data_IF_162397917717
#
_entry.id   IF_162397917717
#
_cell.length_a   1.000
_cell.length_b   1.000
_cell.length_c   1.000
_cell.angle_alpha   90.00
_cell.angle_beta   90.00
_cell.angle_gamma   90.00
#
_symmetry.space_group_name_H-M   'P 1'
#
loop_
_entity.id
_entity.type
_entity.pdbx_description
1 polymer ?
#
# COMPACT_ATOMS: atom_id res chain seq x y z
N UNK A 1 11.74 12.51 19.56
CA UNK A 1 10.87 12.26 18.02
C UNK A 1 9.63 11.86 18.22
N UNK A 2 8.39 12.14 18.00
CA UNK A 2 7.21 11.88 18.00
C UNK A 2 7.47 10.64 16.49
N UNK A 3 7.71 9.62 16.22
CA UNK A 3 7.50 8.33 14.93
C UNK A 3 5.87 9.03 15.03
N UNK A 4 5.75 9.39 13.93
CA UNK A 4 4.14 9.29 12.70
C UNK A 4 4.11 8.17 12.56
N UNK A 5 3.63 7.54 13.34
CA UNK A 5 2.62 6.13 12.71
C UNK A 5 2.06 6.51 11.93
N UNK A 6 2.64 6.51 10.56
CA UNK A 6 1.59 5.92 9.15
C UNK A 6 0.93 4.76 9.28
N UNK A 7 -0.55 5.28 9.44
CA UNK A 7 -0.99 3.91 9.63
C UNK A 7 -1.26 3.55 8.46
N UNK A 8 -1.05 2.10 8.15
CA UNK A 8 -1.43 1.81 6.69
C UNK A 8 -2.32 1.22 7.02
N UNK A 9 -3.31 1.24 5.88
CA UNK A 9 -4.57 0.87 5.53
C UNK A 9 -5.12 0.38 4.38
N UNK A 10 -5.93 -0.37 4.05
CA UNK A 10 -6.09 -1.18 2.46
C UNK A 10 -7.56 -0.77 2.89
N UNK A 11 -8.36 -0.96 1.19
CA UNK A 11 -10.04 -0.70 1.36
C UNK A 11 -10.67 -2.00 1.46
N UNK A 12 -11.89 -1.90 2.15
CA UNK A 12 -12.43 -3.31 1.99
C UNK A 12 -13.54 -2.78 1.59
N UNK A 13 -14.51 -3.92 0.47
CA UNK A 13 -15.80 -3.78 0.11
C UNK A 13 -17.15 -4.19 0.88
N UNK A 14 -17.85 -3.10 1.16
CA UNK A 14 -18.96 -3.09 1.93
C UNK A 14 -19.45 -4.54 1.99
N UNK A 15 -19.65 -5.09 0.91
CA UNK A 15 -20.75 -6.66 0.50
C UNK A 15 -19.24 -7.76 0.66
N UNK A 16 -18.07 -7.54 1.09
CA UNK A 16 -16.89 -8.87 0.82
C UNK A 16 -17.90 -10.21 1.40
N UNK A 17 -18.22 -9.91 2.51
CA UNK A 17 -18.95 -11.21 3.10
C UNK A 17 -20.01 -11.80 2.33
N UNK A 18 -20.69 -11.46 1.13
CA UNK A 18 -21.14 -12.09 0.74
C UNK A 18 -20.93 -12.70 -1.16
N UNK A 19 -19.22 -12.55 -1.16
CA UNK A 19 -18.86 -13.22 -2.40
C UNK A 19 -18.70 -14.67 -2.42
N UNK A 20 -18.88 -15.38 -3.06
CA UNK A 20 -18.90 -17.04 -3.23
C UNK A 20 -18.20 -17.74 -2.94
N UNK A 21 -16.48 -17.48 -2.76
CA UNK A 21 -15.58 -18.33 -2.02
C UNK A 21 -15.72 -17.60 -0.54
N UNK A 22 -15.99 -16.24 -0.25
CA UNK A 22 -16.07 -16.06 1.23
C UNK A 22 -17.08 -16.48 2.16
N UNK A 23 -18.53 -16.58 1.14
CA UNK A 23 -19.68 -17.22 1.45
C UNK A 23 -19.20 -19.18 2.11
N UNK A 24 -18.46 -19.73 1.28
CA UNK A 24 -18.11 -20.68 1.49
C UNK A 24 -17.36 -21.14 2.65
N UNK A 25 -16.23 -19.44 2.86
CA UNK A 25 -15.18 -20.33 3.96
C UNK A 25 -16.14 -19.70 5.25
N UNK A 26 -17.24 -19.38 4.99
CA UNK A 26 -18.07 -18.69 6.51
C UNK A 26 -19.06 -19.69 6.72
N UNK A 27 -19.78 -20.22 5.58
CA UNK A 27 -20.10 -22.07 5.84
C UNK A 27 -19.85 -22.92 6.51
N UNK A 28 -18.06 -23.07 5.96
CA UNK A 28 -17.37 -24.05 6.68
C UNK A 28 -16.92 -23.59 7.98
N UNK A 29 -16.06 -22.56 8.68
CA UNK A 29 -15.29 -21.88 9.64
C UNK A 29 -16.19 -21.07 10.14
N UNK A 30 -17.52 -20.91 9.48
CA UNK A 30 -17.97 -19.31 10.66
C UNK A 30 -17.39 -17.87 10.68
N UNK A 31 -17.36 -17.18 11.41
CA UNK A 31 -16.99 -15.91 11.70
C UNK A 31 -15.63 -15.94 12.20
N UNK A 32 -15.45 -16.87 12.43
CA UNK A 32 -13.72 -17.31 13.03
C UNK A 32 -13.01 -17.45 11.59
N UNK A 33 -13.64 -18.31 10.52
CA UNK A 33 -12.72 -18.57 9.80
C UNK A 33 -12.92 -16.89 8.48
N UNK A 34 -13.70 -16.12 8.70
CA UNK A 34 -13.81 -15.18 8.49
C UNK A 34 -12.86 -14.00 8.72
N UNK A 35 -12.37 -13.84 10.04
CA UNK A 35 -11.75 -12.84 10.82
C UNK A 35 -10.54 -13.68 10.51
N UNK A 36 -9.99 -15.12 10.44
CA UNK A 36 -8.42 -15.24 10.19
C UNK A 36 -8.29 -14.77 8.94
N UNK A 37 -8.95 -14.92 7.97
CA UNK A 37 -9.15 -14.15 6.65
C UNK A 37 -8.71 -12.47 6.53
N UNK A 38 -8.88 -12.19 7.51
CA UNK A 38 -8.91 -10.44 7.60
C UNK A 38 -7.64 -10.55 8.37
N UNK A 39 -7.40 -11.15 9.35
CA UNK A 39 -5.83 -11.11 9.85
C UNK A 39 -4.98 -11.57 9.12
N UNK A 40 -4.89 -12.72 8.09
CA UNK A 40 -3.90 -12.82 6.74
C UNK A 40 -3.80 -11.46 6.25
N UNK A 41 -5.06 -10.77 5.25
CA UNK A 41 -4.86 -9.79 4.84
C UNK A 41 -4.20 -8.25 5.08
N UNK A 42 -4.46 -8.59 6.72
CA UNK A 42 -3.58 -7.33 7.29
C UNK A 42 -2.14 -7.85 7.73
N UNK A 43 -1.38 -9.05 7.47
CA UNK A 43 -0.31 -9.21 7.53
C UNK A 43 -0.11 -9.48 5.98
N UNK A 44 -0.52 -9.52 4.85
CA UNK A 44 -0.04 -9.51 3.67
C UNK A 44 0.18 -7.80 3.22
N UNK A 45 -0.71 -6.71 3.95
CA UNK A 45 -0.69 -5.50 3.70
C UNK A 45 0.96 -4.95 4.48
N UNK A 46 1.66 -5.37 5.15
CA UNK A 46 2.81 -5.38 5.92
C UNK A 46 4.29 -5.73 5.18
N UNK A 47 3.67 -7.28 4.44
CA UNK A 47 4.45 -8.08 4.16
C UNK A 47 5.30 -7.56 2.96
N UNK A 48 6.91 -7.38 2.32
CA UNK A 48 7.05 -6.91 1.16
C UNK A 48 6.24 -7.66 -0.14
N UNK A 49 6.14 -6.90 -1.25
CA UNK A 49 5.38 -7.84 -2.11
C UNK A 49 3.86 -8.18 -1.86
N UNK A 50 3.27 -8.20 -0.79
CA UNK A 50 2.37 -8.61 -0.50
C UNK A 50 1.84 -9.80 -0.54
N UNK A 51 3.15 -10.52 -0.20
CA UNK A 51 3.36 -12.30 0.27
C UNK A 51 3.84 -12.72 1.26
N UNK A 52 3.20 -13.83 1.58
CA UNK A 52 3.93 -14.42 3.12
C UNK A 52 4.21 -16.05 2.60
N UNK A 53 5.58 -15.92 3.21
CA UNK A 53 5.69 -17.79 3.45
C UNK A 53 4.81 -18.32 3.89
N UNK A 54 4.96 -19.42 3.47
CA UNK A 54 3.71 -21.04 3.86
C UNK A 54 4.09 -21.43 4.77
N UNK A 55 4.40 -20.80 5.74
CA UNK A 55 4.80 -21.46 7.38
C UNK A 55 3.34 -21.28 8.45
N UNK A 56 2.16 -22.31 8.68
CA UNK A 56 1.08 -21.90 9.29
C UNK A 56 1.35 -21.96 10.58
N UNK A 57 2.40 -22.73 10.91
CA UNK A 57 3.16 -22.65 12.09
C UNK A 57 2.98 -21.13 12.81
N UNK A 58 4.54 -20.69 12.35
CA UNK A 58 4.60 -19.31 12.68
C UNK A 58 3.61 -18.44 12.10
N UNK A 59 2.33 -18.51 11.50
CA UNK A 59 0.98 -17.62 11.19
C UNK A 59 0.06 -18.25 12.34
N UNK A 60 0.11 -19.36 12.81
CA UNK A 60 -0.89 -19.59 13.98
C UNK A 60 -0.15 -18.94 15.37
N UNK A 61 0.90 -18.90 15.50
CA UNK A 61 1.60 -17.83 16.32
C UNK A 61 1.41 -16.56 16.65
N UNK A 62 1.31 -16.15 15.42
CA UNK A 62 1.86 -14.65 15.19
C UNK A 62 -0.10 -13.99 15.43
N UNK A 63 -1.06 -15.12 14.59
CA UNK A 63 -2.53 -14.37 14.96
C UNK A 63 -3.25 -15.22 15.79
N UNK A 64 -2.51 -15.55 16.89
CA UNK A 64 -3.09 -16.78 17.89
C UNK A 64 -4.08 -17.79 17.75
N UNK A 65 -4.46 -18.23 16.44
CA UNK A 65 -5.28 -19.07 16.05
C UNK A 65 -4.43 -20.61 15.86
N UNK A 66 -5.46 -21.63 15.54
CA UNK A 66 -4.73 -23.08 15.46
C UNK A 66 -4.44 -23.23 14.01
N UNK A 67 -3.26 -23.56 13.83
CA UNK A 67 -2.47 -23.78 12.21
C UNK A 67 -3.29 -24.41 11.61
N UNK A 68 -3.67 -25.71 11.96
CA UNK A 68 -5.25 -26.34 10.95
C UNK A 68 -5.97 -25.40 10.14
N UNK A 69 -6.55 -24.29 11.28
CA UNK A 69 -7.46 -23.83 10.37
C UNK A 69 -6.93 -22.80 9.73
N UNK A 70 -5.95 -21.79 9.91
CA UNK A 70 -5.27 -21.38 8.83
C UNK A 70 -4.90 -21.90 7.51
N UNK A 71 -4.26 -23.06 7.66
CA UNK A 71 -4.14 -23.99 6.56
C UNK A 71 -5.37 -24.25 5.60
N UNK A 72 -6.49 -24.39 6.17
CA UNK A 72 -8.01 -24.45 5.69
C UNK A 72 -8.10 -23.34 5.25
N UNK A 73 -7.90 -22.01 5.57
CA UNK A 73 -7.95 -20.93 5.17
C UNK A 73 -7.73 -20.77 3.94
N UNK A 74 -6.53 -20.65 3.98
CA UNK A 74 -5.74 -20.95 2.66
C UNK A 74 -5.77 -21.66 1.85
N UNK A 75 -5.88 -23.09 1.53
CA UNK A 75 -5.51 -23.53 0.86
C UNK A 75 -7.08 -24.29 0.44
N UNK A 76 -8.01 -24.24 0.83
CA UNK A 76 -9.58 -24.65 0.61
C UNK A 76 -10.41 -24.12 0.18
N UNK A 77 -10.18 -22.80 0.23
CA UNK A 77 -11.48 -22.12 -0.45
C UNK A 77 -11.14 -20.86 -1.82
N UNK A 78 -9.63 -21.22 -2.38
CA UNK A 78 -9.34 -20.59 -3.80
C UNK A 78 -8.91 -18.73 -3.47
N UNK A 79 -9.09 -18.84 -2.06
CA UNK A 79 -8.82 -16.72 -2.02
C UNK A 79 -7.68 -16.71 -1.75
N UNK A 80 -6.45 -17.66 -2.20
CA UNK A 80 -4.96 -17.25 -1.96
C UNK A 80 -4.52 -18.11 -3.02
N UNK A 81 -3.77 -17.77 -4.31
CA UNK A 81 -2.69 -18.31 -5.10
C UNK A 81 -1.00 -18.45 -4.31
N UNK A 82 -0.34 -19.39 -5.07
CA UNK A 82 1.07 -19.94 -4.72
C UNK A 82 1.89 -19.68 -5.38
N UNK A 83 2.97 -19.06 -5.23
CA UNK A 83 4.01 -19.11 -6.01
C UNK A 83 4.29 -20.21 -6.44
N UNK A 84 5.31 -20.30 -7.86
CA UNK A 84 6.01 -21.36 -8.61
C UNK A 84 6.02 -22.62 -7.27
N UNK A 85 7.54 -22.27 -6.63
CA UNK A 85 8.06 -22.98 -5.51
C UNK A 85 7.08 -23.49 -4.86
N UNK A 86 5.86 -23.27 -4.29
CA UNK A 86 5.10 -23.33 -3.27
C UNK A 86 5.24 -22.59 -1.86
N UNK A 87 6.49 -21.93 -1.95
CA UNK A 87 6.64 -21.51 -0.56
C UNK A 87 6.19 -19.81 -0.42
N UNK A 88 5.57 -19.61 -0.84
CA UNK A 88 4.75 -18.31 -0.66
C UNK A 88 3.50 -18.36 -1.30
N UNK A 89 2.43 -17.38 -0.70
CA UNK A 89 1.05 -17.35 -0.55
C UNK A 89 1.46 -15.64 -1.07
N UNK A 90 0.01 -15.12 -1.92
CA UNK A 90 -0.45 -14.46 -1.70
C UNK A 90 -2.23 -14.29 -2.45
N UNK A 91 -2.78 -13.16 -2.34
CA UNK A 91 -4.32 -12.64 -2.33
C UNK A 91 -3.96 -12.16 -3.83
N UNK A 92 -4.47 -12.15 -4.99
CA UNK A 92 -4.42 -12.39 -6.08
C UNK A 92 -5.47 -11.11 -6.39
N UNK A 93 -6.47 -10.80 -5.78
CA UNK A 93 -7.39 -9.64 -6.09
C UNK A 93 -6.63 -8.57 -4.70
N UNK A 94 -5.97 -9.09 -4.05
CA UNK A 94 -5.61 -7.64 -2.79
C UNK A 94 -4.41 -6.91 -3.41
N UNK A 95 -3.31 -8.35 -3.32
CA UNK A 95 -2.40 -7.59 -4.40
C UNK A 95 -2.37 -6.85 -5.98
N UNK A 96 -3.75 -7.04 -6.54
CA UNK A 96 -3.74 -5.68 -7.84
C UNK A 96 -4.41 -4.59 -6.97
N UNK A 97 -5.08 -4.86 -6.09
CA UNK A 97 -5.75 -3.20 -5.13
C UNK A 97 -4.65 -2.56 -4.94
N UNK A 98 -3.34 -3.19 -3.98
CA UNK A 98 -2.58 -2.60 -3.38
C UNK A 98 -1.49 -1.61 -4.43
N UNK A 99 -1.90 -2.48 -5.76
CA UNK A 99 -0.05 -2.42 -7.00
C UNK A 99 -1.10 -1.20 -7.38
N UNK A 100 -2.37 -0.86 -7.41
CA UNK A 100 -3.50 0.31 -8.61
C UNK A 100 -2.93 1.14 -7.24
N UNK A 101 -3.74 1.14 -6.00
CA UNK A 101 -3.09 2.01 -5.36
C UNK A 101 -1.43 2.60 -4.69
N UNK A 102 -0.82 2.13 -4.81
CA UNK A 102 0.53 2.26 -4.93
C UNK A 102 1.03 3.40 -6.42
N UNK A 103 0.52 2.53 -7.43
CA UNK A 103 0.67 3.10 -8.98
C UNK A 103 -0.01 4.77 -8.89
N UNK A 104 -1.21 4.68 -8.46
CA UNK A 104 -1.83 5.82 -8.22
C UNK A 104 -0.83 6.67 -7.04
N UNK A 105 -0.30 6.80 -6.30
CA UNK A 105 0.79 7.89 -5.30
C UNK A 105 1.64 8.10 -5.91
N UNK A 106 2.50 7.13 -7.05
CA UNK A 106 3.32 7.14 -7.78
C UNK A 106 3.10 8.65 -8.58
N UNK A 107 1.86 8.45 -9.69
CA UNK A 107 1.27 9.01 -10.54
C UNK A 107 1.43 10.42 -9.99
N UNK A 108 0.70 10.76 -9.01
CA UNK A 108 -0.05 11.89 -8.04
C UNK A 108 1.13 12.47 -7.86
N UNK A 109 2.59 11.84 -7.31
CA UNK A 109 3.69 12.15 -7.06
C UNK A 109 4.52 12.92 -7.69
N UNK A 110 4.60 12.00 -8.63
CA UNK A 110 5.44 12.41 -10.19
C UNK A 110 4.57 13.92 -11.03
N UNK A 111 2.93 14.13 -11.07
CA UNK A 111 2.22 15.28 -11.23
C UNK A 111 3.05 15.98 -10.52
N UNK A 112 2.77 15.94 -9.11
CA UNK A 112 3.46 17.47 -8.43
C UNK A 112 4.73 17.10 -8.56
N UNK A 113 5.70 16.71 -8.92
CA UNK A 113 7.00 17.18 -8.94
C UNK A 113 7.20 18.03 -10.73
N UNK A 114 6.58 17.41 -10.97
CA UNK A 114 6.30 18.21 -12.81
C UNK A 114 5.53 19.66 -13.05
N UNK A 115 5.06 19.50 -11.98
CA UNK A 115 4.26 21.19 -11.28
C UNK A 115 5.01 22.17 -10.56
N UNK A 116 5.52 21.60 -9.86
CA UNK A 116 6.80 22.19 -9.30
C UNK A 116 7.83 22.67 -10.23
N UNK A 117 8.53 21.65 -10.84
CA UNK A 117 9.15 22.07 -12.02
C UNK A 117 8.98 23.10 -13.05
N UNK A 118 7.60 22.85 -13.40
CA UNK A 118 6.43 23.96 -14.38
C UNK A 118 6.43 25.47 -13.74
N UNK A 119 6.56 25.33 -12.62
CA UNK A 119 6.51 26.69 -11.72
C UNK A 119 7.73 27.25 -11.60
N UNK A 120 8.89 26.36 -11.34
CA UNK A 120 10.53 27.06 -10.68
C UNK A 120 10.20 27.70 -12.98
N UNK A 121 10.52 27.24 -13.54
CA UNK A 121 11.09 27.40 -14.73
C UNK A 121 10.32 28.35 -15.35
N UNK A 122 8.96 28.72 -15.16
CA UNK A 122 8.24 29.83 -15.74
C UNK A 122 8.88 31.57 -14.20
N UNK A 123 8.87 31.25 -13.29
CA UNK A 123 9.32 32.01 -12.39
C UNK A 123 10.76 32.26 -12.69
N UNK A 124 12.15 31.58 -13.47
CA UNK A 124 13.24 31.67 -14.01
C UNK A 124 13.37 32.40 -14.81
N UNK A 125 12.43 32.33 -16.10
CA UNK A 125 11.85 32.89 -17.41
C UNK A 125 11.47 34.51 -16.93
N UNK A 126 10.40 34.63 -15.79
CA UNK A 126 10.03 35.75 -15.41
C UNK A 126 11.58 36.51 -14.77
N UNK A 127 11.95 36.36 -14.28
CA UNK A 127 13.37 36.78 -13.71
C UNK A 127 14.35 37.45 -14.81
N UNK A 128 14.64 36.29 -15.31
CA UNK A 128 15.50 36.60 -16.93
C UNK A 128 15.00 37.77 -17.74
N UNK A 129 13.10 38.00 -17.75
CA UNK A 129 12.93 38.89 -18.74
C UNK A 129 12.81 40.12 -17.94
N UNK A 130 12.68 40.23 -16.88
CA UNK A 130 12.51 41.64 -16.18
C UNK A 130 14.06 42.30 -15.73
N UNK A 131 14.74 42.87 -16.24
CA UNK A 131 16.17 43.37 -15.86
C UNK A 131 15.69 45.04 -14.80
N UNK A 132 14.44 44.85 -14.47
CA UNK A 132 14.32 45.92 -13.02
C UNK A 132 14.64 44.71 -12.17
N UNK A 133 13.95 43.89 -12.19
CA UNK A 133 14.23 42.91 -11.15
C UNK A 133 16.00 42.58 -10.24
N UNK A 134 16.76 42.10 -11.65
CA UNK A 134 17.79 41.93 -11.60
C UNK A 134 18.81 42.91 -10.82
N UNK A 135 18.40 44.41 -11.53
CA UNK A 135 19.04 45.64 -11.19
C UNK A 135 18.75 46.25 -9.80
N UNK A 136 17.17 45.81 -9.14
CA UNK A 136 17.26 45.73 -7.93
C UNK A 136 17.90 44.73 -6.84
N UNK A 137 18.38 43.49 -7.05
CA UNK A 137 19.16 42.58 -6.21
C UNK A 137 20.37 42.86 -6.71
N UNK A 138 20.55 43.62 -7.36
CA UNK A 138 22.05 43.96 -7.50
C UNK A 138 22.44 45.04 -6.16
N UNK A 139 21.27 46.14 -6.50
CA UNK A 139 22.01 47.32 -5.52
C UNK A 139 21.49 46.84 -3.72
N UNK A 140 20.83 45.56 -3.46
CA UNK A 140 20.42 45.10 -2.37
C UNK A 140 21.82 44.69 -2.32
N UNK A 141 22.52 43.99 -2.66
CA UNK A 141 24.22 43.30 -2.53
C UNK A 141 25.00 44.41 -2.03
N UNK A 142 25.05 45.52 -3.17
CA UNK A 142 26.12 46.59 -2.90
C UNK A 142 25.64 47.43 -1.49
N UNK A 143 24.74 47.44 -0.78
CA UNK A 143 24.38 48.66 -0.02
C UNK A 143 24.18 47.21 1.59
N UNK A 144 24.56 45.47 1.22
CA UNK A 144 24.70 44.92 2.45
C UNK A 144 26.13 44.81 3.13
N UNK A 145 26.82 45.43 2.91
CA UNK A 145 28.17 45.85 3.21
C UNK A 145 28.87 47.08 4.34
#
# INVERSE_FOLDING_TARGET
>A
MTERHIQSYFSHDSNARNDVKILNLRSKLGAEGYGIYFMILERLREAPDYMSVKDYNALAFDLRVDSAKIKSVVEDFGLFAFTEDGECFYSESFRRRMNLKDKKKEDISEARRQAAKARWEKEEKKEKSNPNANAMQMQCKQNAK
#
